data_IF_777605505445
#
_entry.id   IF_777605505445
#
_cell.length_a   1.000
_cell.length_b   1.000
_cell.length_c   1.000
_cell.angle_alpha   90.00
_cell.angle_beta   90.00
_cell.angle_gamma   90.00
#
_symmetry.space_group_name_H-M   'P 1'
#
loop_
_entity.id
_entity.type
_entity.pdbx_description
1 polymer ?
#
# COMPACT_ATOMS: atom_id res chain seq x y z
N UNK A 1 -4.62 26.38 15.12
CA UNK A 1 -3.66 25.04 15.30
C UNK A 1 -5.19 24.67 16.49
N UNK A 2 -5.58 23.63 16.74
CA UNK A 2 -5.66 23.18 18.07
C UNK A 2 -4.93 23.05 19.00
N UNK A 3 -5.22 23.40 20.14
CA UNK A 3 -4.43 23.19 21.55
C UNK A 3 -4.15 21.87 21.55
N UNK A 4 -3.12 21.15 22.12
CA UNK A 4 -2.97 20.48 23.07
C UNK A 4 -3.86 19.83 24.04
N UNK A 5 -4.44 21.08 24.49
CA UNK A 5 -5.47 21.24 25.69
C UNK A 5 -6.54 20.80 25.20
N UNK A 6 -6.71 21.51 24.07
CA UNK A 6 -8.42 20.64 23.32
C UNK A 6 -8.76 19.66 23.02
N UNK A 7 -7.52 19.10 22.30
CA UNK A 7 -7.60 17.44 21.92
C UNK A 7 -7.69 16.45 23.04
N UNK A 8 -7.12 16.93 24.22
CA UNK A 8 -7.30 15.99 25.14
C UNK A 8 -8.89 15.97 25.65
N UNK A 9 -9.32 16.84 25.76
CA UNK A 9 -10.76 16.78 25.90
C UNK A 9 -11.59 16.63 24.65
N UNK A 10 -11.48 16.38 23.87
CA UNK A 10 -12.06 15.74 22.60
C UNK A 10 -11.85 13.94 22.64
N UNK A 11 -11.19 13.50 23.63
CA UNK A 11 -11.23 11.91 23.97
C UNK A 11 -10.34 11.49 22.94
N UNK A 12 -9.45 12.27 22.83
CA UNK A 12 -7.52 11.91 21.91
C UNK A 12 -7.00 11.21 23.32
N UNK A 13 -5.72 10.56 22.97
CA UNK A 13 -4.65 10.11 24.02
C UNK A 13 -3.83 11.10 23.23
N UNK A 14 -2.73 11.16 24.03
CA UNK A 14 -1.16 11.65 24.06
C UNK A 14 -0.77 11.08 22.80
N UNK A 15 -0.84 9.50 22.65
CA UNK A 15 -0.22 9.06 21.79
C UNK A 15 -0.76 9.26 20.26
N UNK A 16 -2.21 9.21 20.27
CA UNK A 16 -3.07 9.79 19.07
C UNK A 16 -2.30 11.03 18.70
N UNK A 17 -2.15 12.29 19.61
CA UNK A 17 -2.04 13.77 19.70
C UNK A 17 -0.15 13.60 18.86
N UNK A 18 0.50 12.66 19.39
CA UNK A 18 1.47 12.80 19.33
C UNK A 18 1.89 11.99 17.65
N UNK A 19 1.66 11.12 17.35
CA UNK A 19 1.12 10.08 16.20
C UNK A 19 0.55 11.38 14.91
N UNK A 20 0.01 12.12 14.99
CA UNK A 20 -1.12 13.05 14.58
C UNK A 20 0.20 14.05 14.21
N UNK A 21 0.79 14.52 15.42
CA UNK A 21 2.33 15.28 15.07
C UNK A 21 3.19 14.86 14.77
N UNK A 22 3.79 13.64 14.55
CA UNK A 22 4.73 12.78 13.97
C UNK A 22 4.02 13.11 12.01
N UNK A 23 3.33 12.28 11.83
CA UNK A 23 2.86 12.78 10.39
C UNK A 23 3.08 14.34 9.90
N UNK A 24 2.25 14.99 10.51
CA UNK A 24 2.62 16.66 10.65
C UNK A 24 4.38 16.59 10.22
N UNK A 25 4.97 16.15 10.96
CA UNK A 25 6.69 16.31 10.97
C UNK A 25 6.66 15.63 9.77
N UNK A 26 6.79 14.53 9.48
CA UNK A 26 7.16 14.04 8.34
C UNK A 26 6.82 14.86 6.80
N UNK A 27 5.55 15.36 6.75
CA UNK A 27 5.07 15.74 6.15
C UNK A 27 5.69 17.54 5.77
N UNK A 28 6.18 18.10 6.93
CA UNK A 28 7.19 19.39 6.63
C UNK A 28 8.27 18.83 6.13
N UNK A 29 9.19 17.76 6.82
CA UNK A 29 10.23 17.18 6.47
C UNK A 29 10.25 17.24 5.00
N UNK A 30 9.64 16.40 4.00
CA UNK A 30 9.44 15.99 3.08
C UNK A 30 9.40 17.28 1.78
N UNK A 31 8.43 18.04 2.63
CA UNK A 31 8.44 19.62 1.84
C UNK A 31 9.62 20.18 2.23
N UNK A 32 10.22 20.45 2.57
CA UNK A 32 12.02 20.43 2.95
C UNK A 32 12.71 20.26 2.24
N UNK A 33 12.38 18.71 2.25
CA UNK A 33 13.21 17.78 0.98
C UNK A 33 12.46 18.41 -0.69
N UNK A 34 11.94 18.74 -0.68
CA UNK A 34 11.56 19.06 -1.93
C UNK A 34 11.89 20.64 -2.12
N UNK A 35 11.78 21.45 -1.30
CA UNK A 35 12.41 22.76 -1.50
C UNK A 35 13.96 22.81 -1.67
N UNK A 36 14.85 22.19 -1.02
CA UNK A 36 15.78 21.68 -1.24
C UNK A 36 16.42 21.12 -2.70
N UNK A 37 16.05 20.06 -3.09
CA UNK A 37 15.66 20.09 -4.54
C UNK A 37 15.11 21.37 -5.66
N UNK A 38 14.30 22.17 -5.21
CA UNK A 38 14.03 22.97 -6.03
C UNK A 38 14.98 23.88 -6.36
N UNK A 39 15.73 24.04 -5.08
CA UNK A 39 16.79 25.27 -4.80
C UNK A 39 17.94 24.78 -5.30
N UNK A 40 18.44 23.36 -5.45
CA UNK A 40 19.64 22.66 -6.13
C UNK A 40 19.19 22.98 -7.84
N UNK A 41 18.00 22.84 -8.42
CA UNK A 41 17.44 22.92 -9.56
C UNK A 41 17.52 24.66 -10.15
N UNK A 42 18.21 25.69 -9.45
CA UNK A 42 18.21 26.92 -9.28
C UNK A 42 16.92 27.92 -10.19
N UNK A 43 16.33 27.15 -9.35
CA UNK A 43 14.28 27.60 -9.44
C UNK A 43 14.50 29.11 -8.30
N UNK A 44 14.24 30.04 -8.18
CA UNK A 44 14.38 30.96 -6.70
C UNK A 44 12.82 30.31 -6.17
N UNK A 45 13.84 30.22 -5.07
CA UNK A 45 12.30 30.36 -3.72
C UNK A 45 11.75 32.00 -3.44
N UNK A 46 10.47 32.30 -3.95
CA UNK A 46 9.95 33.58 -3.90
C UNK A 46 9.32 33.21 -2.33
N UNK A 47 9.96 33.78 -1.66
CA UNK A 47 9.34 34.14 -0.34
C UNK A 47 7.83 34.16 -0.22
N UNK A 48 7.29 35.12 -1.42
CA UNK A 48 5.91 35.50 -1.81
C UNK A 48 5.29 33.84 -2.01
N UNK A 49 5.44 33.04 -2.40
CA UNK A 49 4.84 31.59 -2.67
C UNK A 49 4.59 31.24 -0.98
N UNK A 50 5.45 31.16 -0.20
CA UNK A 50 4.98 31.01 1.75
C UNK A 50 4.31 31.55 2.22
N UNK A 51 4.04 33.03 1.56
CA UNK A 51 2.17 33.82 2.48
C UNK A 51 1.46 33.52 1.57
N UNK A 52 1.17 32.88 0.00
CA UNK A 52 0.60 32.36 -0.85
C UNK A 52 -0.22 31.13 -0.03
N UNK A 53 1.26 30.38 0.20
CA UNK A 53 0.50 29.16 1.11
C UNK A 53 0.20 28.95 1.88
N UNK A 54 0.78 29.86 3.19
CA UNK A 54 0.47 30.30 4.40
C UNK A 54 -1.60 30.66 4.42
N UNK A 55 -1.45 31.60 3.50
CA UNK A 55 -3.06 32.20 2.88
C UNK A 55 -3.82 31.18 2.56
N UNK A 56 -3.30 30.70 1.32
CA UNK A 56 -4.42 29.25 0.65
C UNK A 56 -4.72 28.22 2.02
N UNK A 57 -3.47 28.10 3.07
CA UNK A 57 -3.82 27.07 4.24
C UNK A 57 -4.67 27.32 5.06
N UNK A 58 -5.05 29.49 5.24
CA UNK A 58 -5.92 29.77 5.91
C UNK A 58 -7.24 30.06 5.18
N UNK A 59 -7.43 30.38 3.96
CA UNK A 59 -8.55 30.05 3.34
C UNK A 59 -9.18 28.69 3.10
N UNK A 60 -8.08 27.44 3.33
CA UNK A 60 -8.56 26.24 3.23
C UNK A 60 -9.21 25.99 4.61
N UNK A 61 -8.94 26.91 5.69
CA UNK A 61 -9.49 26.85 6.99
C UNK A 61 -10.88 27.78 7.05
N UNK A 62 -11.01 28.22 6.58
CA UNK A 62 -12.33 28.73 6.87
C UNK A 62 -13.14 28.89 5.96
N UNK A 63 -12.76 27.97 4.56
CA UNK A 63 -14.30 27.24 4.23
C UNK A 63 -14.39 25.67 4.76
N UNK A 64 -15.29 25.53 4.50
CA UNK A 64 -15.92 23.99 5.10
C UNK A 64 -15.42 22.84 4.09
N UNK A 65 -14.39 22.62 4.79
CA UNK A 65 -13.43 21.46 4.24
C UNK A 65 -14.01 20.21 4.43
N UNK A 66 -14.75 19.91 3.70
CA UNK A 66 -14.82 18.49 3.69
C UNK A 66 -13.63 17.85 4.35
N UNK A 67 -13.51 17.04 4.51
CA UNK A 67 -12.12 16.13 5.29
C UNK A 67 -12.91 14.49 4.43
N UNK A 68 -11.23 14.09 4.17
CA UNK A 68 -11.35 12.75 3.71
C UNK A 68 -10.81 11.79 4.78
N UNK A 69 -11.72 10.76 5.33
CA UNK A 69 -10.68 10.07 6.16
C UNK A 69 -10.01 8.84 5.68
N UNK A 70 -8.51 9.10 5.54
CA UNK A 70 -7.54 8.02 4.91
C UNK A 70 -8.33 6.46 5.34
N UNK A 71 -8.54 6.27 6.69
CA UNK A 71 -8.97 4.88 7.27
C UNK A 71 -10.01 4.37 6.68
N UNK A 72 -10.88 5.34 6.01
CA UNK A 72 -12.28 4.60 5.48
C UNK A 72 -12.10 4.14 3.92
N UNK A 73 -13.28 4.21 2.96
CA UNK A 73 -13.10 3.94 1.81
C UNK A 73 -13.15 5.22 0.73
N UNK A 74 -12.27 5.39 0.12
CA UNK A 74 -11.77 6.98 -0.18
C UNK A 74 -13.15 6.43 -1.74
N UNK A 75 -13.84 5.27 -2.03
CA UNK A 75 -14.75 5.19 -3.08
C UNK A 75 -16.24 5.80 -2.37
N UNK A 76 -16.73 5.90 -1.46
CA UNK A 76 -17.28 5.64 -0.45
C UNK A 76 -17.51 7.48 0.29
N UNK A 77 -17.10 8.03 0.38
CA UNK A 77 -16.67 9.34 0.92
C UNK A 77 -17.24 10.37 -0.43
N UNK A 78 -18.48 11.61 0.54
CA UNK A 78 -18.66 12.68 -0.51
C UNK A 78 -18.03 12.94 -1.45
N UNK A 79 -16.69 13.71 -0.94
CA UNK A 79 -15.75 14.13 -1.85
C UNK A 79 -15.59 13.66 -3.30
N UNK A 80 -15.39 12.34 -2.96
CA UNK A 80 -14.89 11.08 -3.92
C UNK A 80 -15.97 11.29 -5.30
N UNK A 81 -17.01 11.08 -4.59
CA UNK A 81 -18.13 10.71 -5.48
C UNK A 81 -18.14 11.81 -6.12
N UNK A 82 -18.06 12.88 -5.44
CA UNK A 82 -18.92 14.44 -6.30
C UNK A 82 -17.80 14.95 -7.08
N UNK A 83 -16.83 14.39 -7.29
CA UNK A 83 -15.66 14.61 -8.08
C UNK A 83 -15.95 13.80 -9.52
N UNK A 84 -15.92 12.36 -9.08
CA UNK A 84 -16.45 10.96 -9.70
C UNK A 84 -17.57 11.66 -11.09
N UNK A 85 -18.61 12.16 -10.28
CA UNK A 85 -19.73 12.91 -10.78
C UNK A 85 -19.42 14.24 -11.87
N UNK A 86 -19.02 14.86 -11.51
CA UNK A 86 -18.46 15.90 -11.97
C UNK A 86 -18.02 15.72 -13.09
N UNK A 87 -16.74 14.29 -13.40
CA UNK A 87 -16.01 14.03 -14.71
C UNK A 87 -16.99 13.54 -15.91
N UNK A 88 -18.04 12.83 -15.12
CA UNK A 88 -19.14 12.00 -16.05
C UNK A 88 -19.73 12.94 -16.34
N UNK A 89 -20.33 14.03 -15.82
CA UNK A 89 -21.16 14.91 -16.37
C UNK A 89 -20.36 16.03 -17.47
N UNK A 90 -19.24 16.26 -17.40
CA UNK A 90 -18.37 16.49 -18.30
C UNK A 90 -17.58 16.29 -19.47
N UNK A 91 -18.30 14.94 -19.77
CA UNK A 91 -17.70 13.70 -21.06
C UNK A 91 -16.21 13.24 -20.35
N UNK A 92 -15.74 13.34 -19.39
CA UNK A 92 -14.41 12.93 -18.87
C UNK A 92 -14.19 11.35 -18.54
N UNK A 93 -15.33 10.49 -18.85
CA UNK A 93 -15.31 9.34 -18.69
C UNK A 93 -14.16 8.49 -18.29
N UNK A 94 -13.06 8.59 -19.03
CA UNK A 94 -11.56 7.77 -18.92
C UNK A 94 -10.59 8.35 -17.32
N UNK A 95 -11.35 9.58 -17.25
CA UNK A 95 -10.75 10.11 -15.67
C UNK A 95 -11.69 9.49 -14.89
N UNK A 96 -12.70 9.64 -14.82
CA UNK A 96 -13.90 9.00 -13.87
C UNK A 96 -13.49 8.05 -13.62
N UNK A 97 -13.65 6.75 -15.09
CA UNK A 97 -13.40 5.49 -14.45
C UNK A 97 -11.54 4.96 -14.19
N UNK A 98 -10.74 6.27 -14.37
CA UNK A 98 -9.64 5.94 -13.40
C UNK A 98 -9.44 6.40 -12.38
N UNK A 99 -10.49 7.43 -11.76
CA UNK A 99 -10.28 7.89 -10.33
C UNK A 99 -11.00 6.64 -9.86
N UNK A 100 -12.33 6.10 -9.77
CA UNK A 100 -12.71 5.20 -9.44
C UNK A 100 -12.09 3.56 -9.40
N UNK A 101 -11.02 3.24 -10.32
CA UNK A 101 -10.21 2.44 -10.50
C UNK A 101 -9.36 2.81 -9.42
N UNK A 102 -8.63 3.92 -9.40
CA UNK A 102 -7.48 4.05 -8.37
C UNK A 102 -7.76 3.82 -7.29
N UNK A 103 -9.00 4.76 -7.00
CA UNK A 103 -9.56 4.45 -5.79
C UNK A 103 -10.08 3.11 -4.80
N UNK A 104 -10.63 1.98 -5.34
CA UNK A 104 -11.34 0.94 -4.99
C UNK A 104 -9.69 0.25 -5.11
N UNK A 105 -8.44 0.19 -5.86
CA UNK A 105 -7.58 -0.20 -5.53
C UNK A 105 -6.75 -0.05 -4.29
N UNK A 106 -6.56 1.07 -3.86
CA UNK A 106 -6.55 1.58 -2.95
C UNK A 106 -6.79 0.99 -1.17
N UNK A 107 -8.13 1.18 -1.31
CA UNK A 107 -8.71 0.92 -0.49
C UNK A 107 -8.82 -1.04 -0.25
N UNK A 108 -8.88 -1.67 -1.30
CA UNK A 108 -8.70 -2.98 -1.23
C UNK A 108 -7.00 -3.34 -1.04
N UNK A 109 -5.91 -2.04 -1.19
CA UNK A 109 -4.91 -2.73 -0.95
C UNK A 109 -5.11 -2.75 0.64
N UNK A 110 -5.31 -1.57 0.96
CA UNK A 110 -5.49 -1.21 2.58
C UNK A 110 -6.15 -2.32 3.33
N UNK A 111 -7.23 -3.00 2.94
CA UNK A 111 -7.80 -4.33 3.72
C UNK A 111 -7.00 -5.43 3.58
N UNK A 112 -6.52 -5.84 1.94
CA UNK A 112 -5.98 -6.75 2.25
C UNK A 112 -4.52 -6.56 3.26
N UNK A 113 -4.39 -5.42 3.10
CA UNK A 113 -2.88 -5.53 3.82
C UNK A 113 -2.62 -5.48 5.64
N UNK A 114 -3.71 -5.52 6.22
CA UNK A 114 -4.80 -5.23 7.36
C UNK A 114 -4.84 -6.72 7.51
N UNK A 115 -5.52 -6.97 6.77
CA UNK A 115 -5.42 -8.54 7.03
C UNK A 115 -3.89 -9.30 7.11
N UNK A 116 -3.20 -9.01 6.43
CA UNK A 116 -2.14 -9.53 6.39
C UNK A 116 -1.29 -9.27 7.55
N UNK A 117 -1.31 -8.30 8.12
CA UNK A 117 -0.68 -7.88 9.45
C UNK A 117 -1.35 -8.71 10.39
N UNK A 118 -2.63 -9.23 10.22
CA UNK A 118 -3.34 -9.51 12.03
C UNK A 118 -3.03 -11.26 11.49
N UNK A 119 -2.62 -11.96 10.20
CA UNK A 119 -2.24 -13.49 10.05
C UNK A 119 -0.95 -13.35 9.96
N UNK A 120 -0.27 -12.27 10.33
CA UNK A 120 1.19 -12.28 10.19
C UNK A 120 1.84 -12.11 11.98
N UNK A 121 1.19 -11.82 12.56
CA UNK A 121 1.32 -11.57 14.26
C UNK A 121 0.96 -12.87 14.68
N UNK A 122 -0.31 -13.63 14.42
CA UNK A 122 -0.36 -14.57 14.50
C UNK A 122 0.43 -15.80 14.15
N UNK A 123 0.73 -15.86 12.76
CA UNK A 123 2.16 -16.77 12.75
C UNK A 123 3.15 -16.01 13.29
N UNK A 124 3.89 -14.82 13.80
CA UNK A 124 5.03 -14.86 14.47
C UNK A 124 4.70 -15.59 15.92
N UNK A 125 3.52 -15.42 16.65
CA UNK A 125 3.57 -16.15 17.83
C UNK A 125 4.15 -17.77 17.66
N UNK A 126 3.39 -18.41 16.39
CA UNK A 126 3.28 -19.85 16.16
C UNK A 126 4.91 -20.29 15.90
N UNK A 127 5.58 -19.44 15.29
CA UNK A 127 7.11 -19.43 15.30
C UNK A 127 7.69 -19.29 16.58
N UNK A 128 7.16 -18.71 17.23
CA UNK A 128 7.82 -18.58 18.48
C UNK A 128 7.58 -19.28 19.67
N UNK A 129 6.81 -19.89 19.22
CA UNK A 129 6.25 -21.36 19.99
C UNK A 129 7.10 -22.25 19.06
N UNK A 130 8.05 -22.25 17.99
CA UNK A 130 8.74 -23.53 17.77
C UNK A 130 9.90 -23.52 19.01
N UNK A 131 10.53 -24.92 19.00
CA UNK A 131 11.55 -24.96 20.08
C UNK A 131 12.51 -24.31 19.50
N UNK A 132 13.12 -23.35 20.02
CA UNK A 132 14.51 -22.08 19.88
C UNK A 132 15.88 -23.05 19.42
N UNK A 133 15.78 -24.45 19.76
CA UNK A 133 16.88 -25.37 19.67
C UNK A 133 17.15 -25.79 17.93
N UNK A 134 15.48 -26.05 17.85
CA UNK A 134 15.57 -25.95 15.96
C UNK A 134 15.32 -24.91 15.08
N UNK A 135 14.80 -23.85 15.61
CA UNK A 135 14.49 -22.42 14.79
C UNK A 135 14.89 -21.67 15.83
N UNK A 136 15.83 -20.60 15.82
CA UNK A 136 15.99 -19.54 16.00
C UNK A 136 15.96 -18.39 15.01
N UNK A 137 15.07 -17.68 14.29
CA UNK A 137 15.58 -16.56 13.52
C UNK A 137 14.64 -15.92 13.43
N UNK A 138 14.59 -14.84 14.49
CA UNK A 138 13.96 -13.69 15.11
C UNK A 138 14.22 -12.71 13.83
N UNK A 139 15.31 -12.49 12.84
CA UNK A 139 16.03 -11.42 12.52
C UNK A 139 15.19 -11.74 11.13
N UNK A 140 14.66 -12.93 10.31
CA UNK A 140 14.13 -13.14 9.66
C UNK A 140 12.51 -12.44 9.32
N UNK A 141 11.65 -13.08 10.83
CA UNK A 141 10.23 -12.73 11.20
C UNK A 141 10.44 -11.38 11.87
N UNK A 142 11.31 -10.33 11.99
CA UNK A 142 11.52 -8.96 12.22
C UNK A 142 11.56 -8.37 10.63
N UNK A 143 12.32 -8.62 10.11
CA UNK A 143 12.40 -8.24 7.93
C UNK A 143 11.10 -8.61 7.63
N UNK A 144 10.25 -9.29 7.62
CA UNK A 144 8.71 -9.36 7.35
C UNK A 144 8.12 -8.45 7.58
N UNK A 145 7.96 -8.15 9.38
CA UNK A 145 7.21 -7.07 9.98
C UNK A 145 7.93 -5.88 9.19
N UNK A 146 8.87 -5.12 9.00
CA UNK A 146 9.33 -4.35 9.17
C UNK A 146 8.96 -3.90 7.24
N UNK A 147 8.65 -4.99 6.54
CA UNK A 147 8.69 -4.72 4.86
C UNK A 147 6.69 -4.97 5.18
N UNK A 148 6.15 -5.40 6.14
CA UNK A 148 4.50 -5.19 6.23
C UNK A 148 4.46 -3.80 6.60
N UNK A 149 4.88 -3.15 7.24
CA UNK A 149 5.45 -1.97 8.19
C UNK A 149 5.06 -0.47 7.07
N UNK A 150 6.07 -0.92 5.82
CA UNK A 150 6.82 -0.15 5.17
C UNK A 150 5.91 0.05 3.66
N UNK A 151 5.12 -0.70 3.48
CA UNK A 151 4.07 -1.38 2.75
C UNK A 151 2.77 -0.90 3.18
N UNK A 152 2.43 -0.60 4.39
CA UNK A 152 1.79 0.01 5.08
C UNK A 152 1.53 1.54 4.48
N UNK A 153 2.95 2.25 5.63
CA UNK A 153 2.93 3.57 4.93
C UNK A 153 2.81 4.20 3.29
N UNK A 154 2.90 3.39 2.54
CA UNK A 154 3.31 3.41 0.84
C UNK A 154 1.84 3.68 0.93
N UNK A 155 0.88 2.56 1.39
CA UNK A 155 -0.60 2.18 0.63
C UNK A 155 -1.08 4.12 1.73
N UNK A 156 -0.80 4.25 2.65
CA UNK A 156 -1.67 5.60 3.70
C UNK A 156 -0.85 6.48 3.01
N UNK A 157 -0.07 6.93 2.84
CA UNK A 157 0.47 8.18 1.47
C UNK A 157 -0.16 8.16 0.31
N UNK A 158 -0.57 6.56 -0.32
CA UNK A 158 -1.18 7.04 -1.99
C UNK A 158 -2.33 7.48 -1.71
N UNK A 159 -3.17 6.94 -0.44
CA UNK A 159 -4.60 7.21 -0.15
C UNK A 159 -4.83 9.03 -0.29
N UNK A 160 -3.82 9.12 1.05
CA UNK A 160 -3.65 10.70 1.54
C UNK A 160 -3.56 11.60 0.02
N UNK A 161 -2.55 11.21 -0.66
CA UNK A 161 -1.89 11.94 -1.97
C UNK A 161 -3.20 11.98 -2.88
N UNK A 162 -4.01 10.77 -3.25
CA UNK A 162 -5.53 10.68 -4.01
C UNK A 162 -6.51 12.07 -3.12
N UNK A 163 -6.40 11.68 -1.86
CA UNK A 163 -7.76 12.40 -1.07
C UNK A 163 -7.19 13.63 -1.07
N UNK A 164 -6.00 14.41 -1.25
CA UNK A 164 -5.40 15.50 -0.97
C UNK A 164 -5.90 16.18 -2.87
N UNK A 165 -5.18 15.29 -3.60
CA UNK A 165 -5.60 15.77 -5.54
C UNK A 165 -7.52 15.75 -5.74
N UNK A 166 -8.08 15.09 -4.40
CA UNK A 166 -9.67 15.13 -5.13
C UNK A 166 -10.15 16.55 -4.27
N UNK A 167 -9.37 16.57 -2.84
CA UNK A 167 -10.38 17.47 -2.27
C UNK A 167 -9.82 19.13 -3.11
N UNK A 168 -8.58 19.30 -3.33
CA UNK A 168 -8.18 20.49 -3.87
C UNK A 168 -8.82 20.44 -5.29
N UNK A 169 -9.35 19.59 -6.13
CA UNK A 169 -10.32 19.55 -6.80
C UNK A 169 -11.61 20.12 -6.69
N UNK A 170 -12.21 19.33 -5.65
CA UNK A 170 -13.57 19.97 -5.31
C UNK A 170 -13.39 21.62 -4.67
N UNK A 171 -12.67 21.96 -4.10
CA UNK A 171 -12.14 23.03 -3.99
C UNK A 171 -12.26 24.42 -5.29
N UNK A 172 -11.46 23.89 -5.69
CA UNK A 172 -11.20 24.62 -7.17
C UNK A 172 -12.86 24.66 -8.44
N UNK A 173 -13.12 23.47 -7.79
CA UNK A 173 -14.42 22.97 -9.27
C UNK A 173 -15.49 24.38 -9.00
N UNK A 174 -15.67 24.86 -7.91
CA UNK A 174 -16.75 26.36 -7.76
C UNK A 174 -16.13 27.22 -8.75
N UNK A 175 -14.60 27.32 -8.78
CA UNK A 175 -14.48 28.80 -9.57
C UNK A 175 -14.18 28.61 -10.87
N UNK A 176 -13.30 27.49 -10.82
CA UNK A 176 -12.36 26.77 -12.31
C UNK A 176 -12.70 26.25 -13.03
N UNK A 177 -14.22 25.92 -12.74
CA UNK A 177 -15.45 24.72 -12.96
C UNK A 177 -14.46 23.66 -14.14
N UNK A 178 -14.97 23.76 -15.84
CA UNK A 178 -14.58 22.47 -16.07
C UNK A 178 -12.76 22.10 -16.56
N UNK A 179 -11.86 23.84 -16.06
CA UNK A 179 -10.80 23.51 -16.03
C UNK A 179 -9.53 22.90 -14.55
N UNK A 180 -10.61 23.19 -13.63
CA UNK A 180 -10.55 22.29 -12.70
C UNK A 180 -10.14 20.77 -12.83
N UNK A 181 -11.48 20.12 -13.63
CA UNK A 181 -11.40 19.15 -13.69
C UNK A 181 -10.44 18.16 -14.70
N UNK A 182 -9.90 19.12 -15.90
CA UNK A 182 -8.79 18.99 -16.97
C UNK A 182 -7.66 18.74 -16.40
N UNK A 183 -7.31 19.54 -15.07
CA UNK A 183 -5.91 19.83 -13.70
C UNK A 183 -5.97 18.13 -13.56
N UNK A 184 -7.28 18.07 -13.09
CA UNK A 184 -7.25 17.19 -12.05
C UNK A 184 -6.77 15.67 -12.86
N UNK A 185 -7.59 15.47 -14.06
CA UNK A 185 -7.40 14.37 -15.46
C UNK A 185 -5.95 13.72 -15.64
N UNK A 186 -4.64 15.33 -15.52
CA UNK A 186 -3.70 15.58 -15.82
C UNK A 186 -2.84 15.11 -14.24
N UNK A 187 -2.92 15.46 -12.96
CA UNK A 187 -2.79 15.11 -11.81
C UNK A 187 -2.95 13.83 -11.48
N UNK A 188 -3.81 12.85 -11.75
CA UNK A 188 -4.47 11.45 -11.71
C UNK A 188 -3.53 10.49 -12.07
N UNK A 189 -2.89 10.79 -12.80
CA UNK A 189 -1.71 9.96 -13.97
C UNK A 189 -0.14 9.51 -12.63
N UNK A 190 -0.86 8.89 -11.71
CA UNK A 190 0.81 8.82 -10.71
C UNK A 190 1.08 7.03 -10.89
N UNK A 191 2.07 7.09 -12.20
CA UNK A 191 2.61 5.95 -12.36
C UNK A 191 3.73 5.97 -11.62
N UNK A 192 4.93 6.14 -10.99
CA UNK A 192 5.56 6.61 -10.03
C UNK A 192 5.27 6.03 -8.41
N UNK A 193 3.97 6.36 -7.68
CA UNK A 193 3.84 5.94 -6.51
C UNK A 193 3.14 4.12 -6.68
N UNK A 194 2.14 3.96 -7.69
CA UNK A 194 1.85 2.57 -7.39
C UNK A 194 3.11 1.55 -7.78
N UNK A 195 4.50 2.37 -8.88
CA UNK A 195 5.34 1.22 -8.38
C UNK A 195 6.22 1.33 -7.52
N UNK A 196 6.11 2.38 -6.53
CA UNK A 196 6.49 2.68 -5.54
C UNK A 196 5.71 1.37 -4.53
N UNK A 197 4.56 1.24 -4.65
CA UNK A 197 3.81 0.32 -3.92
C UNK A 197 4.06 -1.54 -4.29
N UNK A 198 4.06 -1.25 -5.63
CA UNK A 198 4.34 -2.74 -6.01
C UNK A 198 6.18 -3.38 -5.77
N UNK A 199 6.88 -2.18 -5.50
CA UNK A 199 8.30 -2.79 -5.28
C UNK A 199 8.01 -2.98 -3.77
N UNK A 200 7.40 -2.27 -2.86
CA UNK A 200 7.06 -2.93 -1.54
C UNK A 200 6.47 -4.56 -1.06
N UNK A 201 5.33 -4.63 -1.79
CA UNK A 201 5.11 -5.68 -1.92
C UNK A 201 5.86 -6.91 -2.18
N UNK A 202 6.82 -6.41 -3.46
CA UNK A 202 7.96 -7.26 -3.64
C UNK A 202 9.14 -7.60 -2.66
N UNK A 203 8.88 -6.56 -1.83
CA UNK A 203 10.28 -6.79 -0.79
C UNK A 203 10.02 -7.81 0.39
N UNK A 204 8.08 -7.52 0.40
CA UNK A 204 7.53 -8.41 1.26
C UNK A 204 7.41 -9.63 1.29
N UNK A 205 7.10 -9.95 -0.43
CA UNK A 205 7.39 -11.23 -0.72
C UNK A 205 8.47 -12.12 -0.76
N UNK A 206 9.53 -11.19 -1.19
CA UNK A 206 10.87 -12.25 -0.84
C UNK A 206 11.36 -12.60 0.86
N UNK A 207 11.03 -11.71 1.95
CA UNK A 207 11.24 -11.60 2.54
C UNK A 207 10.66 -12.99 3.27
N UNK A 208 8.97 -13.28 3.00
CA UNK A 208 8.13 -14.43 3.49
C UNK A 208 8.66 -15.86 2.64
N UNK A 209 9.16 -15.84 1.40
CA UNK A 209 9.97 -16.83 0.34
C UNK A 209 11.40 -17.03 1.10
N UNK A 210 12.34 -15.70 1.75
CA UNK A 210 12.89 -16.05 3.09
C UNK A 210 12.94 -17.55 4.22
N UNK A 211 11.81 -16.54 5.00
CA UNK A 211 11.48 -17.36 6.09
C UNK A 211 10.84 -19.00 6.13
N UNK A 212 10.00 -18.74 4.72
CA UNK A 212 9.47 -20.10 4.40
C UNK A 212 10.81 -21.35 3.92
N UNK A 213 11.76 -20.57 3.79
CA UNK A 213 13.24 -21.64 3.60
C UNK A 213 13.96 -21.78 4.41
N UNK A 214 13.96 -20.86 5.54
CA UNK A 214 14.56 -21.39 7.00
C UNK A 214 13.60 -22.17 7.40
N UNK A 215 12.54 -21.57 7.32
CA UNK A 215 11.68 -23.17 8.17
C UNK A 215 11.49 -24.48 7.75
N UNK A 216 11.97 -24.64 6.31
CA UNK A 216 11.86 -25.75 5.74
C UNK A 216 13.18 -26.45 6.01
N UNK A 217 14.20 -25.74 6.42
CA UNK A 217 15.56 -26.34 6.98
C UNK A 217 15.39 -26.76 8.01
N UNK A 218 15.27 -25.77 8.89
CA UNK A 218 14.59 -26.02 10.50
C UNK A 218 13.86 -27.64 10.87
N UNK A 219 12.88 -27.67 10.07
CA UNK A 219 12.27 -29.17 9.75
C UNK A 219 12.95 -30.07 9.28
N UNK A 220 13.81 -30.05 8.04
CA UNK A 220 14.79 -31.30 8.05
C UNK A 220 15.34 -31.36 9.22
N UNK A 221 16.01 -31.07 9.72
CA UNK A 221 17.07 -30.79 10.99
C UNK A 221 16.25 -31.68 12.11
N UNK A 222 15.02 -31.02 12.36
CA UNK A 222 14.11 -31.78 13.41
C UNK A 222 13.96 -33.09 12.91
N UNK A 223 13.66 -33.41 11.73
CA UNK A 223 13.48 -34.93 11.22
C UNK A 223 14.96 -35.66 11.40
N UNK A 224 16.07 -35.28 11.01
CA UNK A 224 17.32 -35.80 10.87
C UNK A 224 17.09 -36.11 12.62
N UNK A 225 17.05 -34.84 13.22
CA UNK A 225 17.53 -35.60 14.51
C UNK A 225 16.75 -36.55 15.42
N UNK A 226 15.54 -36.51 15.24
CA UNK A 226 14.21 -37.47 15.46
C UNK A 226 14.99 -38.79 15.46
N UNK A 227 14.94 -39.18 13.89
CA UNK A 227 15.46 -39.90 12.51
C UNK A 227 16.78 -40.71 13.96
N UNK A 228 17.81 -40.08 14.16
CA UNK A 228 19.43 -40.22 14.89
C UNK A 228 19.00 -40.64 16.21
N UNK A 229 18.21 -39.80 16.85
CA UNK A 229 17.80 -40.44 18.12
C UNK A 229 17.03 -41.66 18.58
N UNK A 230 16.06 -41.87 17.91
CA UNK A 230 15.59 -43.53 17.28
C UNK A 230 16.82 -44.39 17.60
N UNK A 231 17.22 -44.45 16.15
CA UNK A 231 18.24 -45.28 15.89
C UNK A 231 19.39 -45.55 16.69
N UNK A 232 19.83 -44.68 17.66
CA UNK A 232 20.70 -44.09 18.36
C UNK A 232 19.96 -45.18 19.78
N UNK A 233 18.66 -45.03 19.93
CA UNK A 233 18.35 -45.61 21.47
C UNK A 233 17.73 -47.26 20.82
N UNK A 234 17.54 -47.43 19.53
CA UNK A 234 17.79 -49.29 18.80
C UNK A 234 18.85 -49.77 19.64
N UNK A 235 20.12 -48.79 18.67
CA UNK A 235 21.41 -49.79 18.35
C UNK A 235 22.06 -50.08 20.42
N UNK A 236 21.88 -49.34 21.13
CA UNK A 236 21.92 -49.25 22.46
C UNK A 236 21.19 -50.59 23.17
N UNK A 237 20.09 -51.01 22.49
CA UNK A 237 18.88 -51.79 22.55
C UNK A 237 19.16 -53.33 21.95
N UNK A 238 20.28 -53.64 21.07
CA UNK A 238 20.39 -54.21 20.19
C UNK A 238 19.48 -54.69 19.09
N UNK A 239 18.53 -53.88 18.46
CA UNK A 239 17.56 -53.77 18.04
C UNK A 239 18.06 -53.50 16.32
N UNK A 240 17.32 -53.64 15.08
CA UNK A 240 17.77 -53.39 13.81
C UNK A 240 17.58 -51.82 13.94
N UNK A 241 18.17 -51.09 13.36
CA UNK A 241 17.91 -49.80 12.80
C UNK A 241 16.40 -49.67 12.41
N UNK A 242 16.01 -48.75 12.17
CA UNK A 242 14.68 -48.32 11.25
C UNK A 242 15.26 -47.50 10.19
N UNK A 243 14.71 -47.57 9.14
CA UNK A 243 15.02 -47.01 7.64
C UNK A 243 14.81 -45.42 8.04
N UNK A 244 15.49 -44.57 7.93
CA UNK A 244 14.79 -43.36 7.36
C UNK A 244 13.19 -42.67 7.19
N UNK A 245 12.73 -42.64 7.55
CA UNK A 245 11.39 -41.79 7.64
C UNK A 245 11.33 -40.43 7.13
N UNK A 246 11.25 -40.37 5.97
CA UNK A 246 11.27 -38.88 4.97
C UNK A 246 10.25 -38.20 5.95
N UNK A 247 10.48 -36.65 6.17
CA UNK A 247 9.48 -35.83 6.53
C UNK A 247 8.18 -35.80 5.82
N UNK A 248 7.07 -35.17 6.48
CA UNK A 248 6.17 -35.23 5.85
C UNK A 248 5.35 -33.90 6.14
N UNK A 249 5.74 -33.50 4.57
CA UNK A 249 5.64 -31.55 4.59
C UNK A 249 3.91 -31.50 5.03
N UNK A 250 3.12 -31.87 5.30
CA UNK A 250 1.61 -31.65 6.04
C UNK A 250 1.61 -31.54 7.02
N UNK A 251 2.47 -32.45 7.50
CA UNK A 251 2.08 -32.43 9.47
C UNK A 251 3.14 -31.34 10.19
N UNK A 252 3.19 -31.55 11.84
CA UNK A 252 3.43 -30.52 12.41
C UNK A 252 3.04 -28.69 12.43
N UNK A 253 3.59 -28.24 13.59
CA UNK A 253 3.68 -26.87 13.51
C UNK A 253 4.39 -25.81 12.72
N UNK A 254 5.63 -26.05 12.39
CA UNK A 254 6.40 -25.46 11.00
C UNK A 254 5.40 -26.05 9.74
N UNK A 255 4.84 -26.93 9.52
CA UNK A 255 3.84 -27.08 8.55
C UNK A 255 2.79 -26.16 8.11
N UNK A 256 1.71 -26.17 9.16
CA UNK A 256 0.91 -25.20 9.77
C UNK A 256 1.43 -23.64 9.54
N UNK A 257 2.83 -23.49 9.75
CA UNK A 257 3.18 -21.93 9.73
C UNK A 257 3.48 -21.69 8.09
N UNK A 258 3.69 -22.69 7.33
CA UNK A 258 4.61 -22.90 6.16
C UNK A 258 3.04 -22.78 5.30
N UNK A 259 1.84 -23.35 4.94
CA UNK A 259 0.66 -22.65 4.82
C UNK A 259 0.25 -21.43 5.19
N UNK A 260 0.11 -20.98 6.36
CA UNK A 260 -0.38 -19.64 6.44
C UNK A 260 0.77 -18.53 5.29
N UNK A 261 2.28 -18.80 5.56
CA UNK A 261 3.25 -18.10 4.64
C UNK A 261 3.12 -17.92 3.24
N UNK A 262 2.48 -19.23 2.70
CA UNK A 262 1.61 -19.50 1.15
C UNK A 262 1.27 -19.05 0.94
N UNK A 263 -0.38 -18.70 1.72
CA UNK A 263 -1.70 -17.98 1.77
C UNK A 263 -1.00 -16.31 1.59
N UNK A 264 -0.15 -15.75 2.48
CA UNK A 264 0.11 -14.90 2.28
C UNK A 264 0.62 -14.31 1.31
N UNK A 265 1.68 -15.11 0.79
CA UNK A 265 2.51 -14.82 -0.92
C UNK A 265 1.58 -14.99 -1.63
N UNK A 266 0.53 -16.09 -1.83
CA UNK A 266 -0.80 -15.61 -3.00
C UNK A 266 -1.48 -14.07 -2.56
N UNK A 267 -1.58 -13.80 -1.73
CA UNK A 267 -2.22 -12.47 -1.31
C UNK A 267 -1.79 -11.43 -2.07
N UNK A 268 -0.43 -11.26 -1.98
CA UNK A 268 0.26 -10.47 -2.78
C UNK A 268 0.60 -10.62 -3.64
N UNK A 269 0.76 -11.87 -4.54
CA UNK A 269 1.08 -12.00 -6.07
C UNK A 269 0.05 -11.34 -6.77
N UNK A 270 -1.49 -11.81 -6.04
CA UNK A 270 -2.66 -10.97 -6.65
C UNK A 270 -2.75 -9.43 -6.64
N UNK A 271 -2.26 -8.80 -5.40
CA UNK A 271 -2.56 -7.76 -5.28
C UNK A 271 -1.45 -7.08 -6.41
N UNK A 272 -0.15 -7.28 -6.39
CA UNK A 272 0.75 -7.11 -7.65
C UNK A 272 -0.06 -7.37 -8.85
N UNK A 273 -0.59 -8.40 -9.14
CA UNK A 273 -1.29 -8.39 -10.69
C UNK A 273 -2.29 -7.43 -10.80
N UNK A 274 -2.70 -7.05 -9.66
CA UNK A 274 -3.83 -5.88 -10.27
C UNK A 274 -3.30 -4.66 -9.96
N UNK A 275 -2.10 -3.96 -9.25
CA UNK A 275 -1.34 -3.33 -9.37
C UNK A 275 -0.85 -3.15 -10.91
N UNK A 276 -0.36 -3.67 -11.68
CA UNK A 276 0.42 -4.13 -12.38
C UNK A 276 -0.32 -3.94 -13.74
N UNK A 277 -1.68 -4.29 -13.79
CA UNK A 277 -2.72 -4.24 -14.60
C UNK A 277 -3.65 -2.55 -14.20
N UNK A 278 -3.46 -1.89 -13.41
CA UNK A 278 -3.71 -0.73 -13.51
C UNK A 278 -2.46 0.22 -13.89
N UNK A 279 -1.33 0.13 -13.75
CA UNK A 279 -0.21 0.77 -13.81
C UNK A 279 0.34 0.65 -15.96
N UNK A 280 0.02 -0.73 -16.21
CA UNK A 280 -0.66 -0.88 -18.27
C UNK A 280 -1.58 0.03 -18.52
N UNK A 281 -3.09 -0.09 -17.42
CA UNK A 281 -4.29 0.79 -18.07
C UNK A 281 -3.74 1.82 -18.34
N UNK A 282 -3.12 2.95 -17.07
CA UNK A 282 -2.62 4.23 -17.01
C UNK A 282 -1.28 4.97 -18.19
N UNK A 283 -0.78 3.81 -18.71
CA UNK A 283 0.92 3.74 -19.53
C UNK A 283 0.09 3.67 -21.02
N UNK A 284 -1.40 3.44 -21.55
CA UNK A 284 -1.67 3.29 -22.26
C UNK A 284 -2.20 4.26 -23.26
N UNK A 285 -1.44 5.36 -24.42
CA UNK A 285 -1.92 6.52 -25.07
C UNK A 285 -2.91 6.52 -25.40
N UNK A 286 -3.54 7.11 -25.41
CA UNK A 286 -5.17 7.40 -25.66
C UNK A 286 -5.00 7.12 -27.21
N UNK A 287 -5.36 6.11 -27.90
CA UNK A 287 -5.84 6.09 -29.11
C UNK A 287 -7.19 6.75 -29.32
N UNK A 288 -6.62 8.10 -30.13
CA UNK A 288 -7.55 8.63 -30.61
C UNK A 288 -8.68 8.11 -31.23
N UNK A 289 -9.96 8.41 -31.09
CA UNK A 289 -11.12 7.39 -31.94
C UNK A 289 -10.60 7.56 -33.41
N UNK A 290 -10.33 6.78 -34.30
CA UNK A 290 -10.69 7.70 -35.86
C UNK A 290 -11.42 8.23 -36.35
N UNK A 291 -11.05 9.44 -36.76
CA UNK A 291 -12.55 9.94 -37.17
C UNK A 291 -12.63 9.37 -38.68
N UNK A 292 -14.48 8.16 -38.45
CA UNK A 292 -14.52 7.61 -39.35
C UNK A 292 -15.22 9.08 -41.04
N UNK A 293 -13.65 8.73 -41.63
CA UNK A 293 -13.79 9.65 -42.99
C UNK A 293 -15.09 9.12 -43.65
N UNK A 294 -16.51 9.70 -43.44
CA UNK A 294 -17.52 9.47 -44.14
C UNK A 294 -17.40 9.94 -46.12
N UNK A 295 -16.77 9.11 -46.47
CA UNK A 295 -16.53 8.87 -47.91
C UNK A 295 -18.17 9.28 -48.54
N UNK A 296 -18.22 10.64 -48.95
CA UNK A 296 -18.87 11.25 -49.60
C UNK A 296 -18.93 10.95 -51.05
N UNK A 297 -19.82 9.73 -51.63
CA UNK A 297 -19.56 9.26 -53.17
C UNK A 297 -20.42 10.34 -54.08
N UNK A 298 -20.21 11.32 -54.62
CA UNK A 298 -20.42 12.23 -55.61
C UNK A 298 -20.92 10.95 -56.49
N UNK A 299 -22.48 10.74 -56.94
CA UNK A 299 -22.87 10.54 -58.11
C UNK A 299 -22.64 12.13 -59.67
N UNK A 300 -22.12 11.02 -60.22
CA UNK A 300 -21.67 12.21 -61.24
C UNK A 300 -22.93 11.41 -62.44
N UNK A 301 -23.64 12.36 -62.74
CA UNK A 301 -25.39 12.23 -63.64
C UNK A 301 -24.57 12.69 -64.81
#
# INVERSE_FOLDING_TARGET
>A
MISFHDSLKNGYTPEDVEEVASIYRSYYESLDEIEADLAAEGKPSNGSDYELRAENVRALRDQDLSYMDISLPLVDQEPFQEILQALLKNDMSQAANLLQYLGSHLDKLQEEHQKMQVEFRELKEQVNSIDERFFNDSDSVDTVQNNLDQSEKLITLNKSRLANVVLQTKSKLKTAGKNALLSFAEKIHVPKALASLQKGMQHTQDSLDVLFQRLNDAKQAVQDVSNSVKNVGRALTGKELLEYVPWDPEKGKIASVQRKIYAMERTLGNLQERTNTLLSKMQRPEQKPEKQVKKTTKKVI
#
